data_IF_713295982537
#
_entry.id   IF_713295982537
#
_cell.length_a   1.000
_cell.length_b   1.000
_cell.length_c   1.000
_cell.angle_alpha   90.00
_cell.angle_beta   90.00
_cell.angle_gamma   90.00
#
_symmetry.space_group_name_H-M   'P 1'
#
loop_
_entity.id
_entity.type
_entity.pdbx_description
1 polymer ?
#
# COMPACT_ATOMS: atom_id res chain seq x y z
N UNK A 1 -34.01 -6.85 -25.44
CA UNK A 1 -32.89 -6.48 -23.96
C UNK A 1 -32.68 -8.06 -24.03
N UNK A 2 -31.42 -9.01 -24.17
CA UNK A 2 -31.03 -10.10 -23.76
C UNK A 2 -31.02 -9.34 -22.09
N UNK A 3 -31.12 -10.74 -21.68
CA UNK A 3 -31.59 -10.96 -19.62
C UNK A 3 -29.67 -10.41 -19.35
N UNK A 4 -29.36 -9.99 -18.52
CA UNK A 4 -28.11 -9.92 -17.72
C UNK A 4 -27.93 -11.24 -17.44
N UNK A 5 -26.83 -11.85 -17.72
CA UNK A 5 -26.43 -13.80 -16.51
C UNK A 5 -26.44 -12.60 -14.88
N UNK A 6 -26.75 -13.78 -14.04
CA UNK A 6 -26.86 -13.64 -12.90
C UNK A 6 -25.13 -13.35 -12.30
N UNK A 7 -24.25 -13.29 -13.09
CA UNK A 7 -23.05 -13.10 -12.39
C UNK A 7 -22.74 -11.36 -12.56
N UNK A 8 -23.28 -11.15 -14.27
CA UNK A 8 -23.75 -9.69 -14.25
C UNK A 8 -24.30 -8.55 -13.42
N UNK A 9 -25.69 -9.23 -12.79
CA UNK A 9 -26.30 -8.88 -12.00
C UNK A 9 -25.36 -8.52 -10.30
N UNK A 10 -24.99 -9.75 -10.15
CA UNK A 10 -23.99 -9.26 -9.19
C UNK A 10 -22.63 -8.34 -8.82
N UNK A 11 -22.28 -8.30 -10.13
CA UNK A 11 -20.97 -7.36 -10.58
C UNK A 11 -21.54 -6.17 -10.08
N UNK A 12 -22.81 -6.04 -11.03
CA UNK A 12 -24.03 -4.68 -10.89
C UNK A 12 -23.86 -4.17 -9.41
N UNK A 13 -24.47 -5.12 -8.60
CA UNK A 13 -24.18 -4.49 -6.93
C UNK A 13 -23.15 -4.53 -6.59
N UNK A 14 -22.11 -5.10 -6.57
CA UNK A 14 -20.77 -4.94 -6.35
C UNK A 14 -20.12 -3.29 -6.95
N UNK A 15 -20.20 -3.08 -8.09
CA UNK A 15 -20.05 -1.40 -9.04
C UNK A 15 -20.56 -0.42 -7.93
N UNK A 16 -22.11 -0.44 -7.84
CA UNK A 16 -22.87 0.01 -7.16
C UNK A 16 -22.83 0.30 -5.46
N UNK A 17 -21.72 -0.64 -4.70
CA UNK A 17 -21.40 -0.60 -3.53
C UNK A 17 -19.73 0.54 -3.77
N UNK A 18 -19.47 -0.06 -4.35
CA UNK A 18 -17.82 1.08 -4.72
C UNK A 18 -18.21 2.23 -5.43
N UNK A 19 -19.23 2.47 -6.12
CA UNK A 19 -19.47 3.88 -6.31
C UNK A 19 -20.12 4.58 -4.89
N UNK A 20 -20.65 3.91 -4.02
CA UNK A 20 -21.73 4.62 -2.83
C UNK A 20 -20.26 4.53 -1.59
N UNK A 21 -19.49 3.79 -1.62
CA UNK A 21 -18.95 3.54 -0.83
C UNK A 21 -17.23 4.11 -0.88
N UNK A 22 -16.15 4.40 -2.18
CA UNK A 22 -15.44 4.82 -2.63
C UNK A 22 -15.44 5.74 -3.64
N UNK A 23 -15.69 5.82 -4.79
CA UNK A 23 -15.48 6.42 -5.84
C UNK A 23 -16.33 7.93 -5.79
N UNK A 24 -17.29 8.35 -4.57
CA UNK A 24 -17.85 9.43 -4.38
C UNK A 24 -17.07 10.01 -3.42
N UNK A 25 -15.72 9.68 -3.00
CA UNK A 25 -14.88 10.05 -2.11
C UNK A 25 -13.61 10.91 -2.69
N UNK A 26 -13.67 10.59 -3.92
CA UNK A 26 -12.41 11.02 -5.14
C UNK A 26 -12.47 12.45 -5.62
N UNK A 27 -11.40 12.77 -5.33
CA UNK A 27 -10.91 14.24 -5.96
C UNK A 27 -11.38 14.38 -6.85
N UNK A 28 -11.82 14.77 -7.90
CA UNK A 28 -12.21 15.07 -9.23
C UNK A 28 -11.28 15.39 -10.09
N UNK A 29 -10.26 16.04 -9.45
CA UNK A 29 -8.95 17.14 -10.55
C UNK A 29 -7.99 15.78 -10.20
N UNK A 30 -7.48 15.45 -9.03
CA UNK A 30 -6.59 14.78 -8.63
C UNK A 30 -6.56 13.07 -8.89
N UNK A 31 -7.66 13.17 -8.41
CA UNK A 31 -7.80 11.55 -8.18
C UNK A 31 -7.79 11.04 -6.73
N UNK A 32 -7.49 11.77 -6.17
CA UNK A 32 -7.02 11.27 -4.26
C UNK A 32 -8.38 11.08 -3.79
N UNK A 33 -8.29 10.18 -3.02
CA UNK A 33 -9.17 9.65 -2.01
C UNK A 33 -9.14 9.84 -0.40
N UNK A 34 -9.70 10.75 -0.23
CA UNK A 34 -10.06 11.83 0.96
C UNK A 34 -11.39 10.38 2.10
N UNK A 35 -10.59 9.74 3.22
CA UNK A 35 -11.51 9.08 3.74
C UNK A 35 -11.91 9.63 5.35
N UNK A 36 -11.74 10.53 5.29
CA UNK A 36 -12.50 11.53 6.74
C UNK A 36 -12.61 12.72 6.24
N UNK A 37 -14.30 13.19 5.98
CA UNK A 37 -14.65 14.52 5.50
C UNK A 37 -14.81 15.37 6.53
N UNK A 38 -15.04 14.64 7.70
CA UNK A 38 -14.85 15.62 8.81
C UNK A 38 -14.28 16.22 9.71
N UNK A 39 -13.35 15.52 10.10
CA UNK A 39 -11.60 15.84 10.99
C UNK A 39 -10.62 16.26 9.52
N UNK A 40 -10.30 15.69 9.01
CA UNK A 40 -9.61 16.03 7.82
C UNK A 40 -9.96 16.02 6.30
N UNK A 41 -10.81 17.04 6.01
CA UNK A 41 -11.87 16.74 4.71
C UNK A 41 -10.15 16.87 3.04
N UNK A 42 -9.47 17.07 3.91
CA UNK A 42 -8.44 17.42 2.14
C UNK A 42 -7.29 16.17 2.57
N UNK A 43 -7.16 15.81 3.69
CA UNK A 43 -6.23 14.54 3.79
C UNK A 43 -6.57 13.41 2.87
N UNK A 44 -5.70 12.61 2.03
CA UNK A 44 -4.98 11.63 0.98
C UNK A 44 -3.88 10.58 1.97
N UNK A 45 -4.31 9.68 2.33
CA UNK A 45 -3.31 8.77 3.36
C UNK A 45 -3.21 7.71 1.60
N UNK A 46 -2.16 7.56 1.72
CA UNK A 46 -0.86 6.89 0.52
C UNK A 46 -1.86 5.20 0.58
N UNK A 47 -1.95 4.76 1.95
CA UNK A 47 -2.18 3.29 1.87
C UNK A 47 -3.91 2.84 2.05
N UNK A 48 -4.64 4.25 2.01
CA UNK A 48 -5.90 4.51 1.91
C UNK A 48 -6.36 4.17 0.30
N UNK A 49 -5.42 5.64 -0.31
CA UNK A 49 -5.88 5.47 -1.35
C UNK A 49 -5.46 4.07 -2.21
N UNK A 50 -4.43 3.22 -2.14
CA UNK A 50 -3.87 2.05 -2.41
C UNK A 50 -4.91 1.00 -2.58
N UNK A 51 -5.68 0.78 -1.03
CA UNK A 51 -6.72 0.03 -1.03
C UNK A 51 -8.00 0.24 -2.00
N UNK A 52 -8.14 1.56 -1.88
CA UNK A 52 -9.36 2.08 -2.92
C UNK A 52 -8.76 1.75 -4.64
N UNK A 53 -7.98 2.20 -4.78
CA UNK A 53 -7.27 1.51 -6.08
C UNK A 53 -7.04 -0.40 -6.22
N UNK A 54 -6.96 -0.78 -5.49
CA UNK A 54 -7.41 -2.37 -5.42
C UNK A 54 -9.02 -2.47 -5.45
N UNK A 55 -9.89 -1.74 -4.45
CA UNK A 55 -11.08 -2.20 -5.27
C UNK A 55 -11.33 -1.89 -6.42
N UNK A 56 -11.25 -0.75 -6.74
CA UNK A 56 -11.55 -0.34 -7.85
C UNK A 56 -10.49 -1.43 -9.16
N UNK A 57 -9.20 -1.49 -9.14
CA UNK A 57 -8.47 -2.67 -10.20
C UNK A 57 -9.61 -4.03 -9.82
N UNK A 58 -10.08 -4.50 -9.04
CA UNK A 58 -10.95 -5.33 -9.01
C UNK A 58 -12.06 -5.69 -9.98
N UNK A 59 -12.68 -4.28 -9.54
CA UNK A 59 -13.18 -4.45 -10.48
C UNK A 59 -13.38 -4.11 -11.69
N UNK A 60 -12.11 -3.19 -12.38
CA UNK A 60 -12.01 -3.39 -13.59
C UNK A 60 -11.62 -4.59 -14.58
N UNK A 61 -10.54 -5.33 -13.55
CA UNK A 61 -10.38 -6.75 -14.21
C UNK A 61 -11.63 -7.53 -13.97
N UNK A 62 -13.16 -7.24 -13.25
CA UNK A 62 -14.01 -8.30 -13.42
C UNK A 62 -14.68 -7.89 -14.24
N UNK A 63 -15.03 -6.86 -14.62
CA UNK A 63 -15.39 -5.94 -16.20
C UNK A 63 -15.10 -6.75 -16.95
N UNK A 64 -13.70 -6.34 -17.35
CA UNK A 64 -12.82 -7.24 -18.34
C UNK A 64 -12.77 -8.57 -18.75
N UNK A 65 -12.95 -9.11 -18.11
CA UNK A 65 -13.34 -10.45 -17.69
C UNK A 65 -14.91 -11.17 -18.29
N UNK A 66 -15.40 -10.43 -17.42
CA UNK A 66 -17.32 -10.69 -18.12
C UNK A 66 -17.97 -9.54 -19.18
N UNK A 67 -16.97 -8.77 -20.17
CA UNK A 67 -17.48 -7.96 -20.75
C UNK A 67 -18.40 -8.91 -22.01
N UNK A 68 -19.74 -8.70 -21.54
CA UNK A 68 -20.69 -9.68 -22.67
C UNK A 68 -21.20 -8.16 -23.91
N UNK A 69 -21.07 -7.07 -23.27
CA UNK A 69 -21.56 -5.89 -24.07
C UNK A 69 -20.00 -4.86 -24.32
N UNK A 70 -20.33 -3.72 -24.62
CA UNK A 70 -19.84 -2.92 -25.04
C UNK A 70 -19.78 -1.87 -23.76
N UNK A 71 -21.38 -1.85 -23.29
CA UNK A 71 -20.82 -0.87 -22.00
C UNK A 71 -20.20 -1.34 -20.84
N UNK A 72 -20.11 -2.28 -20.38
CA UNK A 72 -18.80 -3.19 -19.74
C UNK A 72 -17.84 -2.76 -19.97
N UNK A 73 -17.26 -2.73 -21.19
CA UNK A 73 -15.84 -2.66 -21.88
C UNK A 73 -15.93 -1.07 -21.38
N UNK A 74 -16.80 -0.48 -21.94
CA UNK A 74 -16.22 1.08 -21.63
C UNK A 74 -16.25 1.53 -19.57
N UNK A 75 -16.90 1.11 -19.41
CA UNK A 75 -16.86 0.71 -18.03
C UNK A 75 -15.46 0.06 -17.07
N UNK A 76 -14.91 -0.58 -17.55
CA UNK A 76 -13.74 -1.66 -17.21
C UNK A 76 -12.72 -0.15 -17.70
N UNK A 77 -12.72 0.26 -18.69
CA UNK A 77 -11.93 1.28 -19.19
C UNK A 77 -11.60 2.45 -18.12
N UNK A 78 -13.24 3.01 -18.46
CA UNK A 78 -13.07 4.01 -17.06
C UNK A 78 -12.35 3.49 -15.70
N UNK A 79 -12.53 2.35 -14.99
CA UNK A 79 -12.04 1.82 -13.84
C UNK A 79 -10.85 1.69 -14.16
N UNK A 80 -10.43 1.41 -15.33
CA UNK A 80 -8.55 1.17 -15.46
C UNK A 80 -7.91 2.62 -15.38
N UNK A 81 -8.57 3.75 -16.08
CA UNK A 81 -8.08 5.16 -16.21
C UNK A 81 -7.69 5.75 -15.02
N UNK A 82 -9.34 5.48 -13.80
CA UNK A 82 -9.34 5.92 -12.35
C UNK A 82 -7.82 5.44 -11.76
N UNK A 83 -7.77 3.55 -11.71
CA UNK A 83 -6.49 3.09 -11.17
C UNK A 83 -5.39 3.78 -11.66
N UNK A 84 -5.16 4.79 -12.61
CA UNK A 84 -4.00 5.26 -13.55
C UNK A 84 -4.15 6.60 -12.74
N UNK A 85 -5.21 7.15 -12.77
CA UNK A 85 -4.51 8.61 -12.22
C UNK A 85 -5.07 8.71 -10.70
N UNK A 86 -5.36 7.57 -9.97
CA UNK A 86 -4.76 7.41 -8.43
C UNK A 86 -3.24 7.35 -8.38
N UNK A 87 -2.83 6.38 -9.15
CA UNK A 87 -1.54 6.05 -8.53
C UNK A 87 -0.51 7.18 -9.36
N UNK A 88 -0.91 7.55 -10.14
CA UNK A 88 -0.19 8.82 -10.82
C UNK A 88 0.27 9.97 -9.69
N UNK A 89 -1.16 10.49 -9.39
CA UNK A 89 -0.98 11.53 -8.19
C UNK A 89 -0.26 11.30 -7.16
N UNK A 90 -0.19 9.73 -6.74
CA UNK A 90 0.55 9.58 -5.82
C UNK A 90 2.24 9.54 -6.03
N UNK A 91 2.37 8.64 -6.96
CA UNK A 91 4.07 8.92 -7.46
C UNK A 91 4.25 10.58 -7.91
N UNK A 92 3.09 11.55 -8.25
CA UNK A 92 3.53 12.94 -8.32
C UNK A 92 4.01 13.56 -6.79
N UNK A 93 2.90 13.28 -5.78
CA UNK A 93 3.13 13.71 -4.11
C UNK A 93 4.12 13.46 -3.78
N UNK A 94 4.98 11.78 -3.98
CA UNK A 94 6.25 11.37 -3.83
C UNK A 94 7.37 12.40 -4.28
N UNK A 95 7.10 12.45 -5.72
CA UNK A 95 8.32 12.88 -6.18
C UNK A 95 8.03 14.68 -6.49
N UNK A 96 7.20 15.42 -5.83
CA UNK A 96 7.56 16.45 -5.36
C UNK A 96 8.28 16.34 -3.64
N UNK A 97 8.70 15.13 -3.26
CA UNK A 97 9.19 15.28 -1.98
C UNK A 97 10.91 14.62 -2.89
N UNK A 98 11.12 14.56 -4.02
CA UNK A 98 12.67 13.71 -4.39
C UNK A 98 13.76 14.07 -3.31
N UNK A 99 13.98 15.79 -3.59
CA UNK A 99 15.11 15.83 -2.30
C UNK A 99 15.00 14.95 -0.77
N UNK A 100 13.84 14.68 -0.65
CA UNK A 100 13.74 14.40 1.21
C UNK A 100 14.35 12.33 0.74
N UNK A 101 13.91 11.79 -0.67
CA UNK A 101 14.32 10.77 -0.86
C UNK A 101 15.48 10.27 -1.05
N UNK A 102 16.42 11.25 -1.85
CA UNK A 102 17.92 11.24 -2.07
C UNK A 102 18.57 11.43 -0.39
N UNK A 103 18.20 12.38 0.13
CA UNK A 103 18.63 12.47 2.00
C UNK A 103 18.38 11.14 2.46
N UNK A 104 17.05 10.45 2.52
CA UNK A 104 16.69 8.90 2.94
C UNK A 104 18.04 8.23 2.75
N UNK A 105 18.15 7.91 1.18
CA UNK A 105 19.01 6.89 0.74
C UNK A 105 20.16 6.85 1.58
N UNK A 106 20.87 8.02 1.77
CA UNK A 106 22.19 8.01 2.51
C UNK A 106 21.48 8.12 3.83
N UNK A 107 21.10 8.38 4.77
CA UNK A 107 21.21 8.73 6.24
C UNK A 107 19.87 7.82 6.76
N UNK A 108 19.00 7.59 6.14
CA UNK A 108 17.68 7.15 6.79
C UNK A 108 17.16 7.53 8.17
N UNK A 109 16.75 8.89 8.28
CA UNK A 109 16.09 9.96 9.10
C UNK A 109 14.95 9.47 9.18
N UNK A 110 14.44 9.94 10.40
CA UNK A 110 13.28 9.97 10.36
C UNK A 110 12.29 11.30 9.63
N UNK A 111 12.94 12.12 9.54
CA UNK A 111 12.51 13.49 9.02
C UNK A 111 12.59 13.97 7.24
N UNK A 112 13.46 12.51 7.01
CA UNK A 112 13.89 13.05 5.31
C UNK A 112 13.04 11.64 4.76
N UNK A 113 12.01 11.40 5.52
CA UNK A 113 10.90 10.09 4.81
C UNK A 113 9.87 10.65 4.42
N UNK A 114 9.24 10.17 3.37
CA UNK A 114 8.38 10.50 2.48
C UNK A 114 7.09 10.55 3.22
N UNK A 115 6.60 11.76 3.02
CA UNK A 115 4.85 11.99 4.10
C UNK A 115 4.12 10.36 3.56
N UNK A 116 3.39 10.12 4.93
CA UNK A 116 1.86 9.45 4.59
C UNK A 116 1.01 9.81 3.91
N UNK A 117 1.09 11.15 4.06
CA UNK A 117 -0.67 11.79 3.66
C UNK A 117 -0.29 12.89 2.78
N UNK A 118 -1.56 13.09 1.81
CA UNK A 118 -0.95 14.31 1.82
C UNK A 118 -2.22 15.06 1.04
N UNK A 119 -2.26 16.48 0.98
CA UNK A 119 -3.30 17.32 0.14
C UNK A 119 -4.20 16.92 -1.07
N UNK A 120 -5.65 16.43 -0.79
CA UNK A 120 -5.94 15.92 -2.15
C UNK A 120 -6.35 16.19 -3.04
N UNK A 121 -6.37 18.14 -2.31
CA UNK A 121 -6.55 19.06 -3.07
C UNK A 121 -5.01 19.33 -4.33
N UNK A 122 -4.25 19.57 -3.64
CA UNK A 122 -2.77 20.12 -4.35
C UNK A 122 -1.94 18.93 -4.46
N UNK A 123 -1.79 17.67 -3.55
CA UNK A 123 -0.56 16.85 -3.85
C UNK A 123 0.37 17.29 -2.79
N UNK A 124 0.00 18.28 -2.19
CA UNK A 124 1.52 18.89 -1.46
C UNK A 124 1.47 18.31 -0.08
N UNK A 125 2.17 18.71 0.79
CA UNK A 125 2.41 17.54 2.24
C UNK A 125 1.05 18.60 2.77
N UNK A 126 0.60 17.97 4.06
CA UNK A 126 -0.78 18.71 4.88
C UNK A 126 -0.05 19.16 6.36
N UNK A 127 1.14 18.09 6.58
CA UNK A 127 1.66 18.46 8.03
C UNK A 127 2.90 18.30 7.89
N UNK A 128 4.14 19.01 9.18
CA UNK A 128 5.18 19.51 9.10
C UNK A 128 5.42 17.34 9.49
N UNK A 129 7.30 17.74 9.05
CA UNK A 129 7.92 16.58 9.34
C UNK A 129 7.96 16.14 10.66
N UNK A 130 7.66 16.93 11.39
CA UNK A 130 8.21 16.34 12.70
C UNK A 130 6.40 16.24 14.04
N UNK A 131 5.44 16.35 12.65
CA UNK A 131 4.05 16.44 13.02
C UNK A 131 3.37 15.49 13.48
N UNK A 132 3.76 13.88 12.40
CA UNK A 132 3.40 13.03 12.02
C UNK A 132 3.96 11.56 12.12
N UNK A 133 3.65 10.46 12.21
CA UNK A 133 4.76 9.44 12.09
C UNK A 133 5.24 8.80 10.35
N UNK A 134 5.64 10.00 9.67
CA UNK A 134 5.87 9.63 8.39
C UNK A 134 6.43 8.75 8.10
N UNK A 135 7.70 8.07 8.77
CA UNK A 135 8.25 7.25 8.68
C UNK A 135 7.59 5.94 8.23
N UNK A 136 7.16 5.51 6.81
CA UNK A 136 6.04 4.00 6.84
C UNK A 136 6.62 4.04 5.58
N UNK A 137 7.32 2.69 5.97
CA UNK A 137 8.43 1.97 4.87
C UNK A 137 6.92 0.71 3.89
N UNK A 138 6.49 0.33 4.57
CA UNK A 138 5.41 -0.63 4.00
C UNK A 138 4.19 0.19 3.30
N UNK A 139 4.18 1.57 3.75
CA UNK A 139 3.37 2.54 2.76
C UNK A 139 3.98 2.28 1.22
N UNK A 140 4.88 2.80 1.14
CA UNK A 140 5.87 3.13 -0.05
C UNK A 140 6.19 1.63 -0.52
N UNK A 141 6.21 0.76 0.23
CA UNK A 141 6.65 -0.65 -0.34
C UNK A 141 5.06 -1.00 -1.27
N UNK A 142 4.05 -0.74 -0.17
CA UNK A 142 2.96 -1.21 -1.13
C UNK A 142 2.42 -0.33 -2.27
N UNK A 143 2.79 0.69 -2.45
CA UNK A 143 2.59 1.64 -3.91
C UNK A 143 3.57 0.86 -4.78
N UNK A 144 4.26 0.43 -4.44
CA UNK A 144 5.80 -0.58 -5.79
C UNK A 144 4.96 -2.24 -5.86
N UNK A 145 4.42 -2.52 -5.23
CA UNK A 145 3.81 -3.79 -5.21
C UNK A 145 2.35 -3.18 -5.83
N UNK A 146 1.71 -2.20 -5.42
CA UNK A 146 0.13 -2.56 -6.61
C UNK A 146 0.88 -1.86 -7.98
N UNK A 147 1.81 -0.54 -8.09
CA UNK A 147 2.29 -0.39 -9.18
C UNK A 147 2.83 -1.90 -10.05
N UNK A 148 3.76 -2.63 -9.55
CA UNK A 148 4.15 -3.60 -10.46
C UNK A 148 2.72 -4.20 -10.98
N UNK A 149 1.66 -4.92 -9.69
CA UNK A 149 0.44 -5.76 -9.88
C UNK A 149 0.04 -4.80 -11.01
N UNK A 150 -0.29 -3.58 -11.33
CA UNK A 150 -1.20 -3.04 -12.45
C UNK A 150 -0.49 -2.84 -13.21
N UNK A 151 0.47 -2.32 -13.54
CA UNK A 151 1.47 -2.73 -14.69
C UNK A 151 1.51 -3.67 -15.64
N UNK A 152 1.71 -5.08 -14.74
CA UNK A 152 1.48 -6.56 -15.22
C UNK A 152 -0.24 -6.95 -15.87
N UNK A 153 -1.14 -5.96 -15.10
CA UNK A 153 -2.03 -6.45 -15.71
C UNK A 153 -2.66 -5.58 -17.07
N UNK A 154 -1.66 -4.77 -17.45
CA UNK A 154 -2.01 -3.81 -18.81
C UNK A 154 -2.58 -2.48 -18.84
N UNK A 155 -2.37 -1.98 -17.41
CA UNK A 155 -2.29 -0.83 -17.18
C UNK A 155 -0.78 -0.06 -17.16
N UNK A 156 -1.02 1.41 -18.16
CA UNK A 156 0.22 2.24 -17.87
C UNK A 156 0.13 3.13 -17.28
N UNK A 157 1.20 2.87 -16.18
CA UNK A 157 0.92 3.48 -14.91
C UNK A 157 2.62 5.14 -15.52
N UNK A 158 3.19 4.38 -15.81
CA UNK A 158 4.30 5.61 -15.37
C UNK A 158 4.94 6.05 -17.32
N UNK A 159 5.06 7.26 -17.74
CA UNK A 159 4.21 7.66 -18.22
C UNK A 159 5.84 7.97 -19.38
N UNK A 160 6.97 8.12 -18.36
CA UNK A 160 8.37 8.86 -19.06
C UNK A 160 9.38 8.19 -17.87
N UNK A 161 10.76 8.34 -18.74
CA UNK A 161 11.89 8.11 -18.34
C UNK A 161 12.57 8.81 -16.87
N UNK A 162 11.83 10.40 -16.50
CA UNK A 162 12.09 10.74 -15.61
C UNK A 162 11.24 9.80 -13.76
N UNK A 163 9.83 9.79 -14.50
CA UNK A 163 9.02 9.02 -13.39
C UNK A 163 9.67 7.31 -13.39
N UNK A 164 10.38 6.83 -14.65
CA UNK A 164 11.28 5.85 -14.26
C UNK A 164 12.17 5.66 -13.68
N UNK A 165 12.77 7.10 -13.62
CA UNK A 165 13.74 6.80 -12.63
C UNK A 165 13.44 7.42 -11.32
N UNK A 166 12.54 8.05 -10.78
CA UNK A 166 11.85 8.31 -9.70
C UNK A 166 11.22 6.59 -8.71
N UNK A 167 10.74 5.82 -10.03
CA UNK A 167 10.73 4.70 -9.06
C UNK A 167 11.77 3.94 -8.67
N UNK A 168 12.75 3.68 -9.60
CA UNK A 168 14.06 3.03 -9.08
C UNK A 168 14.78 3.98 -8.02
N UNK A 169 14.54 5.26 -7.50
CA UNK A 169 14.72 5.49 -6.39
C UNK A 169 14.11 5.32 -5.35
N UNK A 170 12.67 4.99 -5.54
CA UNK A 170 11.78 4.46 -4.26
C UNK A 170 12.42 2.96 -4.23
N UNK A 171 12.80 2.33 -5.07
CA UNK A 171 12.97 1.16 -5.08
C UNK A 171 14.51 1.12 -4.00
N UNK A 172 15.55 1.87 -4.00
CA UNK A 172 16.77 2.26 -3.41
C UNK A 172 16.38 2.72 -1.91
N UNK A 173 15.21 3.53 -1.90
CA UNK A 173 14.01 4.13 -0.70
C UNK A 173 13.91 2.96 0.23
N UNK A 174 13.59 1.62 -0.19
CA UNK A 174 13.03 0.53 0.94
C UNK A 174 13.72 -0.27 0.64
N UNK A 175 14.95 -0.03 0.02
CA UNK A 175 15.90 -1.97 0.18
C UNK A 175 16.32 -2.00 1.33
N UNK A 176 16.68 -1.30 2.12
CA UNK A 176 17.60 -1.11 3.52
C UNK A 176 16.03 -1.81 4.74
N UNK A 177 14.65 -1.87 4.24
CA UNK A 177 13.30 -2.18 5.44
C UNK A 177 13.78 -3.17 6.35
N UNK A 178 14.65 -4.30 5.72
CA UNK A 178 14.59 -5.36 6.94
C UNK A 178 15.54 -4.90 8.23
N UNK A 179 16.29 -3.56 8.01
CA UNK A 179 16.63 -3.20 9.28
C UNK A 179 16.36 -1.76 9.18
N UNK A 180 15.90 -1.14 8.99
CA UNK A 180 14.93 0.35 8.77
C UNK A 180 13.81 0.38 10.08
N UNK A 181 13.99 0.88 11.19
CA UNK A 181 12.76 1.10 12.42
C UNK A 181 12.13 1.77 11.49
N UNK A 182 10.35 1.71 11.75
CA UNK A 182 9.36 2.47 10.95
C UNK A 182 8.35 3.01 12.27
N UNK A 183 7.24 3.47 11.78
CA UNK A 183 5.72 3.80 12.46
C UNK A 183 5.11 2.50 12.24
N UNK A 184 5.14 1.73 11.15
CA UNK A 184 4.35 1.10 11.08
C UNK A 184 2.85 1.00 10.42
N UNK A 185 2.37 0.50 10.31
CA UNK A 185 0.68 0.64 9.65
C UNK A 185 -0.12 1.75 9.96
N UNK A 186 0.10 1.61 11.45
CA UNK A 186 -0.76 2.08 12.38
C UNK A 186 -0.08 3.33 13.18
N UNK A 187 0.52 3.90 12.09
CA UNK A 187 1.64 5.43 12.81
C UNK A 187 1.79 5.76 13.77
N UNK A 188 2.25 4.28 14.66
CA UNK A 188 2.58 4.29 16.21
C UNK A 188 4.02 4.51 16.68
N UNK A 189 4.55 3.48 15.97
CA UNK A 189 5.68 2.98 15.62
C UNK A 189 5.87 1.99 16.75
N UNK A 190 6.05 2.00 18.11
CA UNK A 190 6.31 1.35 19.40
C UNK A 190 4.14 1.22 19.81
N UNK A 191 4.37 0.43 21.00
CA UNK A 191 3.03 -0.46 21.68
C UNK A 191 2.17 1.31 22.35
N UNK A 192 3.40 1.75 23.07
CA UNK A 192 2.90 2.67 24.06
C UNK A 192 2.98 4.35 22.88
N UNK A 193 2.93 4.20 21.48
CA UNK A 193 2.93 5.77 20.75
C UNK A 193 3.87 6.45 21.40
N UNK A 194 4.72 6.36 22.10
CA UNK A 194 5.94 7.62 22.28
C UNK A 194 6.74 8.41 20.99
N UNK A 195 6.48 7.77 19.90
CA UNK A 195 7.00 8.24 18.89
C UNK A 195 8.42 7.04 18.48
N UNK A 196 7.99 6.41 19.14
CA UNK A 196 9.60 5.06 19.02
C UNK A 196 9.45 4.40 17.80
N UNK A 197 10.30 4.30 17.27
CA UNK A 197 10.08 3.60 15.77
C UNK A 197 11.00 2.06 15.98
N UNK A 198 9.79 1.19 15.03
CA UNK A 198 10.58 -0.54 15.87
C UNK A 198 10.21 -1.25 14.51
N UNK A 199 11.19 -2.48 14.43
CA UNK A 199 11.00 -2.77 13.08
C UNK A 199 9.93 -3.75 13.04
N UNK A 200 9.16 -3.71 12.37
CA UNK A 200 8.33 -3.87 12.01
C UNK A 200 7.67 -5.30 11.33
N UNK A 201 7.78 -5.83 11.43
CA UNK A 201 7.68 -7.02 10.57
C UNK A 201 6.45 -7.45 9.60
N UNK A 202 5.19 -6.48 9.47
CA UNK A 202 4.40 -6.59 8.58
C UNK A 202 5.05 -5.45 7.63
N UNK A 203 5.86 -4.49 7.85
CA UNK A 203 6.87 -3.42 6.96
C UNK A 203 7.95 -4.20 6.10
N UNK A 204 8.47 -5.12 6.73
CA UNK A 204 9.23 -5.59 6.10
C UNK A 204 9.07 -7.04 4.93
N UNK A 205 8.12 -7.66 5.50
CA UNK A 205 7.09 -8.32 4.73
C UNK A 205 6.68 -8.15 3.54
N UNK A 206 6.14 -6.71 3.57
CA UNK A 206 5.80 -5.57 2.26
C UNK A 206 6.71 -5.46 1.52
N UNK A 207 8.14 -5.22 2.03
CA UNK A 207 9.47 -4.43 1.53
C UNK A 207 9.51 -5.67 0.72
N UNK A 208 9.37 -6.90 0.97
CA UNK A 208 9.83 -8.21 0.53
C UNK A 208 9.15 -8.52 -0.92
N UNK A 209 7.68 -8.24 -0.50
CA UNK A 209 6.75 -8.51 -2.06
C UNK A 209 6.77 -7.55 -2.95
N UNK A 210 7.30 -6.23 -2.58
CA UNK A 210 7.69 -4.86 -3.25
C UNK A 210 8.76 -5.27 -4.37
N UNK A 211 9.53 -5.77 -3.61
CA UNK A 211 10.62 -5.98 -4.26
C UNK A 211 11.01 -7.12 -5.25
N UNK A 212 10.23 -8.12 -4.86
CA UNK A 212 9.68 -9.55 -5.41
C UNK A 212 8.99 -8.94 -6.48
N UNK A 213 7.89 -8.06 -6.27
CA UNK A 213 7.06 -8.09 -7.62
C UNK A 213 7.61 -6.87 -8.95
N UNK A 214 8.22 -5.87 -8.35
CA UNK A 214 8.83 -5.27 -9.24
C UNK A 214 10.09 -5.37 -10.05
N UNK A 215 11.04 -6.95 -9.06
CA UNK A 215 12.00 -7.66 -10.24
C UNK A 215 11.51 -8.58 -11.21
N UNK A 216 9.53 -9.42 -10.95
CA UNK A 216 9.85 -9.46 -11.65
C UNK A 216 8.53 -9.02 -12.94
N UNK A 217 8.25 -8.01 -12.71
CA UNK A 217 7.41 -6.95 -13.78
C UNK A 217 8.83 -6.29 -14.74
N UNK A 218 10.21 -5.91 -13.99
CA UNK A 218 11.19 -5.29 -14.79
C UNK A 218 10.67 -4.27 -15.41
N UNK A 219 10.15 -4.48 -16.47
CA UNK A 219 9.81 -3.08 -17.20
C UNK A 219 8.32 -2.57 -16.67
N UNK A 220 8.17 -0.99 -16.75
CA UNK A 220 7.53 -0.58 -16.40
C UNK A 220 6.70 0.13 -17.13
N UNK A 221 7.57 0.26 -18.99
CA UNK A 221 6.31 0.54 -20.26
C UNK A 221 5.96 -1.02 -20.65
N UNK A 222 6.33 -1.80 -20.44
CA UNK A 222 5.87 -3.31 -21.11
C UNK A 222 6.14 -2.95 -22.86
N UNK A 223 6.82 -2.24 -23.43
CA UNK A 223 7.40 -2.04 -24.81
C UNK A 223 8.95 -3.02 -24.70
N UNK A 224 9.63 -3.32 -23.81
CA UNK A 224 10.61 -4.16 -23.88
C UNK A 224 12.16 -3.10 -23.69
N UNK A 225 11.61 -1.48 -23.25
CA UNK A 225 12.25 -1.07 -23.65
C UNK A 225 13.49 -1.28 -22.43
N UNK A 226 14.93 -1.63 -22.55
CA UNK A 226 15.88 -1.65 -21.32
C UNK A 226 15.88 -0.40 -20.42
N UNK A 227 15.80 0.79 -21.24
CA UNK A 227 15.60 2.27 -20.26
C UNK A 227 14.24 2.12 -19.43
N UNK A 228 13.69 1.67 -19.51
CA UNK A 228 12.44 1.18 -18.57
C UNK A 228 12.24 -0.04 -17.52
N UNK A 229 13.62 -1.02 -17.56
CA UNK A 229 13.76 -1.46 -16.54
C UNK A 229 14.27 -1.20 -15.35
N UNK A 230 13.83 -1.39 -13.69
CA UNK A 230 14.11 -1.38 -12.45
C UNK A 230 14.90 -2.24 -11.91
N UNK A 231 15.56 -2.03 -11.56
CA UNK A 231 17.07 -3.06 -10.70
C UNK A 231 16.81 -3.04 -9.27
N UNK A 232 16.14 -4.48 -9.10
CA UNK A 232 16.36 -4.84 -7.57
C UNK A 232 17.87 -5.95 -7.31
N UNK A 233 18.15 -5.93 -6.23
CA UNK A 233 18.94 -6.32 -5.39
C UNK A 233 18.67 -7.65 -4.59
N UNK A 234 19.06 -8.97 -5.46
CA UNK A 234 18.16 -10.20 -4.67
C UNK A 234 19.03 -10.27 -3.77
N UNK A 235 19.61 -9.88 -2.81
CA UNK A 235 19.87 -10.11 -1.64
C UNK A 235 19.70 -9.20 -0.61
N UNK A 236 18.59 -8.19 -0.88
CA UNK A 236 17.63 -7.38 -0.27
C UNK A 236 16.41 -8.47 0.09
N UNK A 237 15.99 -9.08 -0.61
CA UNK A 237 14.68 -9.93 -0.93
C UNK A 237 15.05 -11.17 0.62
N UNK A 238 16.55 -11.70 0.51
CA UNK A 238 16.66 -12.58 1.24
C UNK A 238 17.16 -12.69 2.25
N UNK A 239 17.64 -10.76 2.91
CA UNK A 239 17.36 -10.41 4.05
C UNK A 239 16.08 -10.35 4.65
N UNK A 240 14.52 -9.83 3.77
CA UNK A 240 13.96 -9.69 4.53
C UNK A 240 13.26 -11.09 4.90
N UNK A 241 13.24 -12.17 4.00
CA UNK A 241 13.19 -13.53 3.98
C UNK A 241 13.62 -14.35 5.11
N UNK A 242 14.81 -14.48 5.60
CA UNK A 242 15.26 -14.33 7.00
C UNK A 242 14.93 -13.86 8.05
N UNK A 243 14.63 -12.58 7.84
CA UNK A 243 13.64 -11.56 9.19
C UNK A 243 12.29 -12.29 9.33
N UNK A 244 11.66 -12.31 8.50
CA UNK A 244 10.32 -12.80 8.65
C UNK A 244 10.32 -14.02 9.14
N UNK A 245 10.98 -15.18 9.15
CA UNK A 245 11.37 -16.41 9.08
C UNK A 245 11.73 -16.03 11.03
N UNK A 246 12.49 -15.58 11.41
CA UNK A 246 12.66 -15.24 12.56
C UNK A 246 11.79 -14.28 13.61
N UNK A 247 10.86 -13.63 13.04
CA UNK A 247 10.29 -12.92 13.70
C UNK A 247 8.69 -13.34 13.51
N UNK A 248 8.17 -13.45 12.81
CA UNK A 248 6.77 -14.17 12.77
C UNK A 248 6.96 -15.20 14.06
N UNK A 249 5.63 -15.09 14.62
CA UNK A 249 4.30 -14.64 14.33
C UNK A 249 4.75 -13.32 15.34
N UNK A 250 5.37 -12.64 15.56
CA UNK A 250 5.66 -11.47 16.29
C UNK A 250 5.63 -9.97 15.61
N UNK A 251 5.12 -9.10 15.70
CA UNK A 251 5.25 -7.63 14.97
C UNK A 251 6.43 -7.01 15.39
N UNK A 252 6.97 -6.53 15.98
CA UNK A 252 8.02 -5.73 16.58
C UNK A 252 8.33 -6.05 17.98
N UNK A 253 9.15 -5.27 18.50
CA UNK A 253 9.65 -5.89 19.60
C UNK A 253 8.43 -5.30 21.21
N UNK A 254 8.00 -4.38 20.68
CA UNK A 254 6.72 -4.36 21.80
C UNK A 254 5.69 -4.88 21.55
N UNK A 255 5.32 -5.32 20.33
CA UNK A 255 3.91 -6.28 19.78
C UNK A 255 4.21 -7.17 19.45
N UNK A 256 4.07 -8.11 20.86
CA UNK A 256 3.62 -9.73 20.52
C UNK A 256 3.17 -10.69 19.18
N UNK A 257 2.61 -9.51 18.46
CA UNK A 257 1.25 -10.30 17.63
C UNK A 257 0.46 -8.40 16.97
N UNK A 258 0.54 -8.91 15.84
CA UNK A 258 -0.11 -7.61 14.94
C UNK A 258 -1.11 -8.25 13.77
N UNK A 259 -2.48 -7.56 13.66
CA UNK A 259 -3.41 -7.58 12.74
C UNK A 259 -2.78 -7.44 11.06
N UNK A 260 -1.83 -6.27 10.80
CA UNK A 260 -1.05 -6.07 10.27
C UNK A 260 -0.02 -7.08 9.40
N UNK A 261 0.06 -7.95 9.82
CA UNK A 261 0.85 -9.27 9.33
C UNK A 261 -0.34 -10.46 8.81
N UNK A 262 -1.06 -10.38 8.75
CA UNK A 262 -1.88 -10.67 7.51
C UNK A 262 -1.69 -10.27 6.56
N UNK A 263 -1.21 -9.07 5.98
CA UNK A 263 -1.00 -8.26 5.06
C UNK A 263 -0.10 -9.55 4.41
N UNK A 264 1.01 -9.53 4.93
CA UNK A 264 2.06 -10.21 4.73
C UNK A 264 2.11 -11.71 4.42
N UNK A 265 0.92 -12.57 5.03
CA UNK A 265 0.70 -14.13 5.13
C UNK A 265 0.13 -14.20 3.71
N UNK A 266 -1.01 -13.00 3.34
CA UNK A 266 -1.96 -13.26 2.79
C UNK A 266 -2.15 -11.99 1.72
N UNK A 267 -3.18 -11.66 1.26
CA UNK A 267 -3.35 -10.74 0.42
C UNK A 267 -3.16 -9.10 1.07
N UNK A 268 -2.55 -8.02 0.40
CA UNK A 268 -1.87 -8.29 -0.99
C UNK A 268 -0.26 -8.83 -1.23
N UNK A 269 0.30 -8.93 -0.23
CA UNK A 269 1.63 -9.33 -0.39
C UNK A 269 2.17 -10.51 -0.92
N UNK A 270 1.77 -11.69 0.14
CA UNK A 270 1.59 -13.15 0.15
C UNK A 270 3.64 -13.25 0.35
N UNK A 271 3.72 -12.70 1.25
CA UNK A 271 5.36 -12.26 1.56
C UNK A 271 6.24 -13.83 2.22
N UNK A 272 5.25 -14.43 2.45
CA UNK A 272 5.70 -15.81 3.19
C UNK A 272 5.47 -17.18 2.57
N UNK A 273 6.60 -17.74 2.32
CA UNK A 273 6.10 -19.19 1.36
C UNK A 273 6.15 -20.05 2.30
N UNK A 274 6.41 -20.50 3.66
CA UNK A 274 6.41 -21.36 5.03
C UNK A 274 4.86 -21.99 4.85
N UNK A 275 4.24 -22.40 4.79
CA UNK A 275 2.79 -22.66 5.21
C UNK A 275 2.87 -23.14 6.47
N UNK A 276 3.62 -23.67 7.27
CA UNK A 276 3.61 -24.41 9.02
C UNK A 276 3.87 -22.32 9.34
N UNK A 277 4.88 -21.74 8.96
CA UNK A 277 4.64 -20.26 9.56
C UNK A 277 3.65 -19.17 9.42
N UNK A 278 3.20 -19.29 8.23
CA UNK A 278 1.81 -18.77 7.82
C UNK A 278 0.61 -19.59 8.96
N UNK A 279 0.70 -20.88 8.81
CA UNK A 279 -0.76 -20.90 9.58
C UNK A 279 -0.52 -20.76 11.16
N UNK A 280 0.76 -20.71 11.43
CA UNK A 280 1.08 -20.46 13.20
C UNK A 280 0.62 -18.85 13.16
N UNK A 281 1.09 -17.68 11.98
CA UNK A 281 1.08 -16.65 12.64
C UNK A 281 -0.69 -16.42 12.53
N UNK A 282 -1.31 -16.98 11.91
CA UNK A 282 -2.87 -16.65 11.51
C UNK A 282 -3.29 -16.96 12.62
N UNK A 283 -3.17 -18.18 13.47
CA UNK A 283 -3.36 -18.77 14.55
C UNK A 283 -3.63 -17.99 15.41
N UNK A 284 -2.42 -17.31 15.51
CA UNK A 284 -1.79 -16.80 16.59
C UNK A 284 -2.43 -14.98 16.72
N UNK A 285 -2.73 -14.69 14.99
CA UNK A 285 -3.73 -13.63 14.99
C UNK A 285 -4.80 -13.97 15.67
N UNK A 286 -5.69 -15.13 15.14
CA UNK A 286 -7.36 -15.52 15.55
C UNK A 286 -7.25 -15.92 17.22
N UNK A 287 -6.28 -16.12 17.80
CA UNK A 287 -6.36 -16.41 19.26
C UNK A 287 -6.48 -15.81 20.20
N UNK A 288 -5.72 -14.16 19.45
CA UNK A 288 -4.63 -13.19 20.34
C UNK A 288 -6.47 -12.08 20.19
N UNK A 289 -6.54 -11.84 18.64
CA UNK A 289 -6.67 -10.69 18.31
C UNK A 289 -8.66 -10.41 17.76
N UNK A 290 -8.95 -11.84 17.66
CA UNK A 290 -10.35 -12.19 17.05
C UNK A 290 -11.31 -12.32 18.26
N UNK A 291 -12.42 -11.32 18.16
CA UNK A 291 -13.18 -10.59 19.44
C UNK A 291 -14.50 -10.92 18.52
N UNK A 292 -15.93 -10.39 18.99
CA UNK A 292 -16.89 -11.00 18.93
C UNK A 292 -17.26 -9.95 17.68
N UNK A 293 -16.75 -8.89 17.11
CA UNK A 293 -16.97 -8.05 16.44
C UNK A 293 -15.78 -7.80 15.09
N UNK A 294 -15.37 -9.10 15.16
CA UNK A 294 -13.43 -8.86 14.34
C UNK A 294 -12.15 -9.09 14.76
N UNK A 295 -11.27 -8.66 14.25
CA UNK A 295 -9.98 -8.34 14.89
C UNK A 295 -9.82 -6.90 15.73
N UNK A 296 -9.06 -6.96 16.80
CA UNK A 296 -8.37 -5.77 17.26
C UNK A 296 -7.07 -5.60 16.58
N UNK A 297 -6.25 -4.62 16.54
CA UNK A 297 -4.91 -3.87 15.73
C UNK A 297 -4.12 -4.86 16.25
N UNK A 298 -3.79 -4.92 17.46
CA UNK A 298 -2.87 -5.25 18.29
C UNK A 298 -3.27 -5.00 19.70
N UNK A 299 -2.79 -6.04 20.60
CA UNK A 299 -3.13 -5.97 22.74
C UNK A 299 -2.91 -4.73 23.01
N UNK A 300 -3.69 -4.15 23.77
CA UNK A 300 -3.50 -3.19 24.70
C UNK A 300 -3.16 -2.01 23.60
N UNK A 301 -3.95 -1.58 22.60
CA UNK A 301 -4.10 -0.51 22.18
C UNK A 301 -4.89 0.21 22.43
N UNK A 302 -3.94 1.57 22.35
CA UNK A 302 -4.84 2.87 23.32
C UNK A 302 -5.58 3.52 22.43
N UNK A 303 -5.43 3.42 21.00
CA UNK A 303 -6.77 4.27 20.36
C UNK A 303 -7.68 4.58 20.76
N UNK A 304 -8.36 5.95 21.07
CA UNK A 304 -9.61 6.20 21.70
C UNK A 304 -10.49 5.66 22.57
N UNK A 305 -9.17 5.50 23.32
CA UNK A 305 -9.89 4.94 25.22
C UNK A 305 -9.23 6.16 25.93
N UNK A 306 -9.23 6.74 27.30
CA UNK A 306 -8.79 7.34 28.14
C UNK A 306 -7.58 7.43 28.14
N UNK A 307 -6.65 6.52 28.20
CA UNK A 307 -5.47 6.10 28.14
C UNK A 307 -4.74 6.78 26.96
N UNK A 308 -4.95 6.88 25.84
CA UNK A 308 -4.57 7.44 24.74
C UNK A 308 -4.52 9.02 25.08
N UNK A 309 -5.47 9.85 26.02
CA UNK A 309 -5.21 11.22 26.52
C UNK A 309 -3.91 11.41 27.73
N UNK A 310 -2.65 11.68 27.35
CA UNK A 310 -1.78 12.26 27.94
C UNK A 310 -0.76 12.40 26.53
#
# INVERSE_FOLDING_TARGET
MRSRSASGVRLDCLMHLVEQTILKYQNPITGLFTNNVEDSPDHAWVRDNLYATHAIWAMYRAYQKSADVDEDLAKANELGLTCVKTMQSLLECMMLQSNKVEQFKLYQRKNDALHAKYSAQTKSTVVGDDKWGHLQIDAISLFLLTLAQLTASGLQIVRNFDEVAFVQNLVYYIEAGYRTPDYGVWERGDKTNQGIRELNSSSVGMVKAALQAVNDVGDLFGDGSKGSVIHVLPDQIQQCSALLTSMLPRESFSKETDLALLSIISYPAFAVEEQSLIQLTRQTIINTLLGRYGCRRFLRDGYKTPLEVN
#
